data_IF_934686852956
#
_entry.id   IF_934686852956
#
_cell.length_a   1.000
_cell.length_b   1.000
_cell.length_c   1.000
_cell.angle_alpha   90.00
_cell.angle_beta   90.00
_cell.angle_gamma   90.00
#
_symmetry.space_group_name_H-M   'P 1'
#
loop_
_entity.id
_entity.type
_entity.pdbx_description
1 polymer ?
#
# COMPACT_ATOMS: atom_id res chain seq x y z
N UNK A 1 55.98 -37.29 -6.35
CA UNK A 1 55.29 -36.41 -7.69
C UNK A 1 54.39 -37.33 -7.73
N UNK A 2 52.80 -37.30 -7.47
CA UNK A 2 51.54 -38.10 -7.40
C UNK A 2 50.96 -37.98 -8.80
N UNK A 3 50.28 -38.91 -9.03
CA UNK A 3 50.09 -38.48 -10.90
C UNK A 3 48.53 -38.06 -10.60
N UNK A 4 48.42 -37.58 -12.39
CA UNK A 4 46.80 -36.69 -12.19
C UNK A 4 45.98 -38.01 -12.23
N UNK A 5 44.76 -37.13 -11.60
CA UNK A 5 43.08 -38.20 -11.54
C UNK A 5 42.70 -38.24 -13.07
N UNK A 6 42.06 -39.34 -13.28
CA UNK A 6 41.50 -39.54 -14.50
C UNK A 6 40.32 -38.72 -14.73
N UNK A 7 39.72 -38.79 -15.94
CA UNK A 7 38.45 -38.42 -16.13
C UNK A 7 37.14 -39.75 -15.91
N UNK A 8 36.61 -39.03 -14.86
CA UNK A 8 35.50 -40.39 -14.28
C UNK A 8 35.12 -39.88 -12.54
N UNK A 9 35.26 -39.16 -11.77
CA UNK A 9 34.70 -38.63 -10.61
C UNK A 9 33.23 -38.52 -11.17
N UNK A 10 32.24 -38.83 -11.81
CA UNK A 10 30.77 -38.87 -11.30
C UNK A 10 30.51 -38.22 -9.83
N UNK A 11 31.26 -36.85 -9.36
CA UNK A 11 31.05 -36.36 -8.23
C UNK A 11 29.86 -36.78 -7.11
N UNK A 12 29.56 -37.95 -6.76
CA UNK A 12 28.25 -38.38 -6.00
C UNK A 12 28.67 -37.40 -4.46
N UNK A 13 29.14 -36.16 -4.57
CA UNK A 13 29.18 -35.43 -3.56
C UNK A 13 27.82 -35.01 -2.95
N UNK A 14 27.64 -35.04 -1.38
CA UNK A 14 26.58 -34.65 -0.80
C UNK A 14 26.36 -33.28 -1.27
N UNK A 15 24.58 -33.45 -2.14
CA UNK A 15 24.21 -32.23 -2.76
C UNK A 15 24.43 -30.86 -1.33
N UNK A 16 24.80 -30.07 -1.57
CA UNK A 16 24.98 -28.90 -0.62
C UNK A 16 23.71 -28.11 -0.36
N UNK A 17 22.41 -28.28 0.49
CA UNK A 17 21.43 -27.94 0.54
C UNK A 17 22.19 -26.44 1.19
N UNK A 18 22.16 -25.63 0.53
CA UNK A 18 22.11 -24.38 1.90
C UNK A 18 21.23 -24.42 2.76
N UNK A 19 21.69 -24.37 4.26
CA UNK A 19 20.62 -24.62 5.76
C UNK A 19 19.97 -22.85 4.99
N UNK A 20 18.72 -23.41 3.98
CA UNK A 20 17.62 -22.27 4.42
C UNK A 20 17.36 -22.45 5.59
N UNK A 21 17.93 -22.10 6.77
CA UNK A 21 17.29 -22.08 7.84
C UNK A 21 16.20 -21.63 8.22
N UNK A 22 14.93 -22.16 8.67
CA UNK A 22 13.82 -21.39 8.96
C UNK A 22 13.18 -20.46 9.07
N UNK A 23 13.94 -19.43 9.74
CA UNK A 23 14.53 -17.98 9.80
C UNK A 23 14.17 -17.20 8.50
N UNK A 24 15.20 -17.88 7.46
CA UNK A 24 14.65 -17.06 5.91
C UNK A 24 13.17 -17.25 5.63
N UNK A 25 12.69 -18.70 5.68
CA UNK A 25 11.42 -18.81 5.19
C UNK A 25 10.35 -17.80 5.71
N UNK A 26 10.55 -17.14 7.62
CA UNK A 26 9.38 -16.30 8.04
C UNK A 26 10.03 -14.81 7.70
N UNK A 27 11.15 -14.94 7.34
CA UNK A 27 11.66 -13.26 6.71
C UNK A 27 11.19 -13.35 5.42
N UNK A 28 11.02 -14.31 4.33
CA UNK A 28 10.47 -13.64 3.15
C UNK A 28 8.62 -13.75 3.47
N UNK A 29 7.93 -14.48 4.52
CA UNK A 29 6.65 -14.60 4.61
C UNK A 29 6.14 -13.26 5.32
N UNK A 30 7.38 -12.44 6.28
CA UNK A 30 6.69 -11.40 6.60
C UNK A 30 6.63 -10.27 5.54
N UNK A 31 7.77 -10.64 4.30
CA UNK A 31 8.53 -9.28 3.75
C UNK A 31 7.07 -9.32 2.68
N UNK A 32 6.33 -10.83 2.34
CA UNK A 32 5.06 -10.73 1.66
C UNK A 32 3.94 -10.29 2.11
N UNK A 33 3.97 -10.54 3.24
CA UNK A 33 2.34 -9.78 3.74
C UNK A 33 2.98 -8.30 4.16
N UNK A 34 3.54 -8.15 4.32
CA UNK A 34 4.09 -6.00 3.93
C UNK A 34 3.81 -5.87 2.46
N UNK A 35 4.73 -6.71 1.63
CA UNK A 35 4.16 -5.96 -0.09
C UNK A 35 3.23 -6.41 0.01
N UNK A 36 2.08 -7.34 0.31
CA UNK A 36 0.60 -7.48 0.56
C UNK A 36 -0.17 -6.58 1.04
N UNK A 37 0.23 -5.70 1.77
CA UNK A 37 -0.30 -5.12 3.29
C UNK A 37 -2.02 -4.41 3.00
N UNK A 38 -1.36 -4.03 1.27
CA UNK A 38 -2.48 -2.84 0.87
C UNK A 38 -4.23 -3.67 1.02
N UNK A 39 -4.15 -5.52 0.31
CA UNK A 39 -5.02 -6.33 0.50
C UNK A 39 -5.40 -6.79 1.61
N UNK A 40 -5.10 -6.47 3.02
CA UNK A 40 -5.55 -6.61 4.43
C UNK A 40 -6.68 -6.24 4.81
N UNK A 41 -7.77 -6.40 5.58
CA UNK A 41 -8.78 -5.82 5.63
C UNK A 41 -8.09 -4.73 6.85
N UNK A 42 -9.02 -3.82 6.60
CA UNK A 42 -8.89 -2.23 7.39
C UNK A 42 -9.62 -2.63 8.58
N UNK A 43 -10.05 -3.62 9.14
CA UNK A 43 -10.04 -3.58 10.61
C UNK A 43 -8.86 -4.39 11.40
N UNK A 44 -8.18 -5.42 10.64
CA UNK A 44 -7.06 -5.64 11.06
C UNK A 44 -5.72 -4.39 10.79
N UNK A 45 -5.50 -3.85 10.15
CA UNK A 45 -5.00 -2.87 10.14
C UNK A 45 -4.91 -1.73 10.72
N UNK A 46 -6.24 -1.46 11.31
CA UNK A 46 -6.23 -0.27 12.40
C UNK A 46 -5.45 -0.99 13.65
N UNK A 47 -5.72 -2.02 14.19
CA UNK A 47 -5.16 -2.69 15.31
C UNK A 47 -3.72 -2.69 15.06
N UNK A 48 -3.01 -3.06 14.04
CA UNK A 48 -1.95 -3.12 13.89
C UNK A 48 -1.36 -1.43 13.83
N UNK A 49 -1.86 -0.37 13.40
CA UNK A 49 -1.67 0.63 13.53
C UNK A 49 -1.56 1.85 14.78
N UNK A 50 -2.44 1.43 15.68
CA UNK A 50 -2.84 1.80 16.90
C UNK A 50 -1.49 1.75 17.98
N UNK A 51 -1.21 2.75 18.81
CA UNK A 51 -0.44 2.78 19.50
C UNK A 51 0.20 1.35 20.42
N UNK A 52 -1.06 0.43 20.20
CA UNK A 52 -0.22 -0.66 21.18
C UNK A 52 0.04 -1.87 20.44
N UNK A 53 -0.39 -1.98 19.32
CA UNK A 53 0.12 -2.40 17.86
C UNK A 53 1.50 -2.38 16.99
N UNK A 54 1.62 -0.82 17.23
CA UNK A 54 2.67 -0.54 17.02
C UNK A 54 4.02 -0.48 17.92
N UNK A 55 3.81 -0.60 19.05
CA UNK A 55 4.73 -0.65 20.06
C UNK A 55 5.12 -2.41 20.23
N UNK A 56 3.83 -2.82 19.90
CA UNK A 56 4.46 -4.59 19.80
C UNK A 56 5.24 -5.22 18.87
N UNK A 57 5.14 -4.55 17.58
CA UNK A 57 5.81 -5.13 16.62
C UNK A 57 7.13 -4.12 16.74
N UNK A 58 7.04 -3.15 17.12
CA UNK A 58 8.96 -2.49 17.39
C UNK A 58 9.18 -3.09 18.38
N UNK A 59 9.10 -3.64 19.55
CA UNK A 59 9.02 -4.20 20.27
C UNK A 59 9.83 -5.82 20.04
N UNK A 60 8.83 -6.33 19.19
CA UNK A 60 9.21 -7.82 18.43
C UNK A 60 10.48 -7.48 17.23
N UNK A 61 10.45 -6.36 16.21
CA UNK A 61 11.72 -5.50 15.84
C UNK A 61 12.82 -5.89 17.31
N UNK A 62 12.90 -5.05 17.89
CA UNK A 62 14.18 -4.81 18.70
C UNK A 62 14.33 -5.94 19.48
N UNK A 63 13.61 -7.12 19.51
CA UNK A 63 13.84 -8.19 20.47
C UNK A 63 14.62 -9.31 19.06
N UNK A 64 14.39 -9.42 17.43
CA UNK A 64 15.15 -9.88 16.62
C UNK A 64 16.56 -9.17 16.76
N UNK A 65 16.57 -7.91 16.81
CA UNK A 65 18.15 -7.38 16.61
C UNK A 65 18.79 -7.58 17.73
N UNK A 66 18.45 -7.62 18.74
CA UNK A 66 19.32 -8.39 20.20
C UNK A 66 19.60 -9.84 19.91
N UNK A 67 18.46 -10.64 19.32
CA UNK A 67 18.89 -11.50 18.70
C UNK A 67 20.03 -12.23 17.70
N UNK A 68 20.73 -10.88 17.05
CA UNK A 68 21.30 -10.62 16.19
C UNK A 68 20.74 -11.08 14.80
N UNK A 69 19.73 -11.08 14.42
CA UNK A 69 18.63 -11.37 12.93
C UNK A 69 18.29 -10.20 12.49
N UNK A 70 18.89 -9.78 12.11
CA UNK A 70 18.76 -8.12 11.35
C UNK A 70 18.14 -8.55 10.11
N UNK A 71 17.83 -9.56 9.34
CA UNK A 71 17.33 -9.40 8.41
C UNK A 71 15.77 -9.89 8.81
N UNK A 72 15.46 -10.35 10.22
CA UNK A 72 13.94 -9.78 10.99
C UNK A 72 13.86 -8.94 11.37
N UNK A 73 14.69 -7.91 11.84
CA UNK A 73 14.64 -6.74 12.02
C UNK A 73 13.94 -5.92 11.34
N UNK A 74 14.62 -5.81 9.39
CA UNK A 74 14.40 -5.14 8.22
C UNK A 74 13.20 -6.15 8.26
N UNK A 75 12.44 -6.69 8.06
CA UNK A 75 11.56 -7.51 7.74
C UNK A 75 10.27 -6.63 8.50
N UNK A 76 10.18 -6.61 9.73
CA UNK A 76 9.34 -6.08 10.24
C UNK A 76 8.87 -4.64 10.65
N UNK A 77 10.27 -3.80 10.28
CA UNK A 77 9.75 -2.74 10.01
C UNK A 77 9.66 -2.37 8.54
N UNK A 78 9.85 -3.19 7.86
CA UNK A 78 9.09 -3.04 6.44
C UNK A 78 7.52 -3.31 6.33
N UNK A 79 7.58 -4.44 7.10
CA UNK A 79 5.80 -4.66 7.11
C UNK A 79 5.36 -3.64 8.02
N UNK A 80 5.46 -3.05 9.32
CA UNK A 80 4.84 -2.07 9.73
C UNK A 80 4.92 -0.81 8.59
N UNK A 81 6.16 -0.08 8.35
CA UNK A 81 6.44 1.02 6.95
C UNK A 81 5.00 0.12 5.84
N UNK A 82 5.30 -0.45 5.75
CA UNK A 82 3.88 -1.18 4.50
C UNK A 82 2.61 -0.47 4.88
N UNK A 83 2.26 -1.25 5.97
CA UNK A 83 1.09 -0.96 6.40
C UNK A 83 0.84 -0.04 6.79
N UNK A 84 1.43 1.15 7.54
CA UNK A 84 1.22 2.23 7.58
C UNK A 84 1.22 3.11 6.04
N UNK A 85 1.78 2.92 5.27
CA UNK A 85 1.40 3.37 4.45
C UNK A 85 0.53 3.32 3.22
N UNK A 86 -0.21 1.66 3.85
CA UNK A 86 -1.62 1.32 3.15
C UNK A 86 -2.34 2.12 3.82
N UNK A 87 -2.85 2.22 4.97
CA UNK A 87 -3.73 3.04 5.57
C UNK A 87 -3.69 4.50 5.23
N UNK A 88 -2.53 5.26 4.92
CA UNK A 88 -2.60 6.55 4.89
C UNK A 88 -3.15 6.51 3.70
N UNK A 89 -2.98 5.62 2.71
CA UNK A 89 -3.91 5.39 1.07
C UNK A 89 -5.15 5.36 1.34
N UNK A 90 -5.62 4.74 2.61
CA UNK A 90 -6.76 4.41 3.18
C UNK A 90 -8.33 5.78 2.59
N UNK A 91 -8.52 5.71 1.46
CA UNK A 91 -9.67 6.90 1.26
C UNK A 91 -10.45 7.16 2.25
N UNK A 92 -10.28 7.73 3.58
CA UNK A 92 -10.85 8.48 4.50
C UNK A 92 -11.91 9.54 4.02
N UNK A 93 -11.52 10.22 3.02
CA UNK A 93 -11.83 11.51 2.69
C UNK A 93 -13.07 11.91 1.77
N UNK A 94 -12.85 11.06 0.27
CA UNK A 94 -13.80 11.40 -0.50
C UNK A 94 -14.47 10.12 -1.26
N UNK A 95 -14.88 8.97 -0.54
CA UNK A 95 -15.44 7.18 -0.55
C UNK A 95 -16.80 7.41 -0.42
N UNK A 96 -17.21 8.26 1.11
CA UNK A 96 -18.08 8.93 1.63
C UNK A 96 -19.15 9.87 1.12
N UNK A 97 -18.85 9.91 -0.16
CA UNK A 97 -19.63 10.70 -1.66
C UNK A 97 -20.80 9.88 -1.92
N UNK A 98 -21.48 8.22 -0.87
CA UNK A 98 -22.35 7.88 -1.68
C UNK A 98 -23.60 8.41 -0.87
N UNK A 99 -23.83 9.46 -0.36
CA UNK A 99 -24.44 10.43 -0.69
C UNK A 99 -25.06 11.70 -0.57
N UNK A 100 -23.43 12.10 -1.11
CA UNK A 100 -23.27 13.81 -1.99
C UNK A 100 -21.84 13.69 -2.77
N UNK A 101 -22.24 12.46 -3.42
CA UNK A 101 -21.78 13.45 -5.04
C UNK A 101 -23.34 13.64 -5.75
N UNK A 102 -23.31 15.15 -5.51
CA UNK A 102 -24.63 15.93 -6.24
C UNK A 102 -24.18 15.89 -7.62
N UNK A 103 -24.19 15.10 -8.61
CA UNK A 103 -24.27 15.09 -9.85
C UNK A 103 -24.76 15.95 -9.90
N UNK A 104 -24.73 17.52 -10.74
CA UNK A 104 -25.77 18.33 -10.96
C UNK A 104 -26.15 17.83 -12.85
N UNK A 105 -26.70 16.85 -12.19
CA UNK A 105 -27.68 16.39 -13.66
C UNK A 105 -28.93 17.48 -13.43
N UNK A 106 -29.09 18.15 -14.33
CA UNK A 106 -29.37 19.23 -14.07
C UNK A 106 -31.34 19.57 -14.66
N UNK A 107 -31.77 19.63 -13.86
CA UNK A 107 -33.56 19.86 -14.30
C UNK A 107 -34.09 21.35 -13.06
N UNK A 108 -32.59 21.79 -13.18
CA UNK A 108 -32.87 23.13 -12.18
C UNK A 108 -34.10 24.01 -11.97
N UNK A 109 -34.31 24.60 -10.21
CA UNK A 109 -33.27 25.47 -10.01
C UNK A 109 -33.56 25.68 -8.26
N UNK A 110 -31.64 26.25 -8.14
CA UNK A 110 -32.42 27.37 -6.94
C UNK A 110 -33.29 28.21 -7.05
N UNK A 111 -33.91 28.99 -5.84
CA UNK A 111 -34.75 29.58 -5.65
C UNK A 111 -34.18 31.12 -6.43
N UNK A 112 -35.11 31.61 -7.05
CA UNK A 112 -34.85 33.23 -7.63
C UNK A 112 -34.42 34.20 -7.08
N UNK A 113 -33.95 34.86 -7.47
CA UNK A 113 -32.90 36.34 -7.00
C UNK A 113 -33.99 37.43 -6.89
N UNK A 114 -35.68 37.04 -7.20
CA UNK A 114 -36.68 37.62 -6.83
C UNK A 114 -36.95 37.87 -4.89
N UNK A 115 -36.45 36.52 -4.70
CA UNK A 115 -36.29 36.18 -3.59
C UNK A 115 -35.55 37.23 -2.44
N UNK A 116 -33.91 37.10 -3.11
CA UNK A 116 -32.64 37.90 -2.79
C UNK A 116 -32.39 39.45 -3.35
N UNK A 117 -33.01 39.85 -3.84
CA UNK A 117 -32.96 41.38 -4.71
C UNK A 117 -31.18 41.71 -4.76
N UNK A 118 -30.57 40.53 -5.34
CA UNK A 118 -29.25 40.74 -5.43
C UNK A 118 -28.98 41.39 -6.58
N UNK A 119 -28.04 41.79 -6.90
CA UNK A 119 -27.17 42.12 -8.16
C UNK A 119 -25.86 41.79 -8.34
N UNK A 120 -25.74 40.76 -9.01
CA UNK A 120 -24.39 39.97 -8.80
C UNK A 120 -24.07 40.46 -10.25
N UNK A 121 -22.67 41.14 -9.90
CA UNK A 121 -21.67 41.70 -10.70
C UNK A 121 -20.52 40.57 -11.72
N UNK A 122 -20.99 40.07 -12.35
CA UNK A 122 -19.71 39.23 -13.24
C UNK A 122 -19.66 37.68 -12.98
N UNK A 123 -19.53 36.83 -14.38
CA UNK A 123 -18.49 36.42 -15.15
C UNK A 123 -19.43 35.83 -16.52
N UNK A 124 -18.74 36.63 -17.35
CA UNK A 124 -19.09 36.35 -18.87
C UNK A 124 -18.35 35.51 -19.59
N UNK A 125 -18.48 34.28 -19.16
CA UNK A 125 -17.77 33.15 -20.30
C UNK A 125 -18.04 33.28 -21.83
N UNK A 126 -17.08 33.69 -22.33
CA UNK A 126 -16.87 34.45 -23.60
C UNK A 126 -17.55 33.27 -24.65
N UNK A 127 -18.77 33.03 -25.63
CA UNK A 127 -19.16 32.29 -26.79
C UNK A 127 -17.95 31.90 -27.44
N UNK A 128 -17.48 30.09 -27.09
CA UNK A 128 -16.80 29.96 -28.85
C UNK A 128 -17.79 28.94 -29.41
N UNK A 129 -18.11 29.04 -30.39
CA UNK A 129 -19.22 28.73 -31.66
C UNK A 129 -18.23 27.90 -32.39
N UNK A 130 -18.36 26.74 -32.09
CA UNK A 130 -17.95 25.59 -33.08
C UNK A 130 -18.82 24.34 -33.09
N UNK A 131 -19.65 24.40 -34.25
CA UNK A 131 -20.39 23.38 -34.56
C UNK A 131 -19.62 22.16 -35.37
N UNK A 132 -19.42 20.52 -35.01
CA UNK A 132 -19.29 19.97 -35.76
C UNK A 132 -19.74 19.29 -36.81
N UNK A 133 -19.18 19.46 -38.76
CA UNK A 133 -19.42 19.22 -39.25
C UNK A 133 -19.81 18.00 -39.97
N UNK A 134 -20.77 17.04 -40.07
CA UNK A 134 -21.34 16.30 -40.57
C UNK A 134 -21.53 15.57 -42.18
N UNK A 135 -20.73 15.16 -42.12
CA UNK A 135 -20.83 14.47 -43.98
C UNK A 135 -22.13 13.29 -43.53
#
# INVERSE_FOLDING_TARGET
MNPPPGPGSSSTGPVWHPPIATKWIVVIIVVFLGAVANRIPHRFRFYLIQPVGFFLISLAGMLCYWGKFYAGTFALFFFLLSIWSAEARSPEGFLNASNTVDWVTNSKKWFVEKVLKEQPLAIQEKDVSTFPISD
#
